data_IF_665129708180
#
_entry.id   IF_665129708180
#
_cell.length_a   1.000
_cell.length_b   1.000
_cell.length_c   1.000
_cell.angle_alpha   90.00
_cell.angle_beta   90.00
_cell.angle_gamma   90.00
#
_symmetry.space_group_name_H-M   'P 1'
#
loop_
_entity.id
_entity.type
_entity.pdbx_description
1 polymer ?
#
# COMPACT_ATOMS: atom_id res chain seq x y z
N UNK A 1 -20.43 23.78 -3.24
CA UNK A 1 -20.08 22.20 -3.36
C UNK A 1 -18.72 22.26 -2.34
N UNK A 2 -18.99 21.68 -1.29
CA UNK A 2 -17.74 22.09 -0.27
C UNK A 2 -16.43 21.34 -1.03
N UNK A 3 -15.58 22.05 -1.18
CA UNK A 3 -14.09 21.38 -1.17
C UNK A 3 -13.81 20.33 0.15
N UNK A 4 -13.50 19.40 -0.10
CA UNK A 4 -12.61 18.36 0.81
C UNK A 4 -11.41 19.09 1.69
N UNK A 5 -12.22 19.71 2.38
CA UNK A 5 -10.68 20.05 3.28
C UNK A 5 -9.81 19.54 4.18
N UNK A 6 -9.49 18.55 3.42
CA UNK A 6 -8.85 17.06 4.46
C UNK A 6 -8.23 16.34 3.18
N UNK A 7 -7.11 15.78 3.39
CA UNK A 7 -6.44 14.51 2.60
C UNK A 7 -7.22 13.11 3.43
N UNK A 8 -7.10 12.39 2.53
CA UNK A 8 -7.83 11.35 2.95
C UNK A 8 -6.84 10.28 2.44
N UNK A 9 -6.26 9.30 3.54
CA UNK A 9 -5.15 8.48 3.18
C UNK A 9 -5.83 7.23 3.69
N UNK A 10 -5.55 6.45 3.27
CA UNK A 10 -5.83 4.51 3.85
C UNK A 10 -4.73 3.65 3.50
N UNK A 11 -4.62 2.75 4.85
CA UNK A 11 -3.61 1.49 4.81
C UNK A 11 -3.54 0.56 5.83
N UNK A 12 -3.34 -0.73 5.18
CA UNK A 12 -3.97 -1.66 5.81
C UNK A 12 -2.69 -2.43 6.28
N UNK A 13 -2.89 -2.91 7.29
CA UNK A 13 -2.19 -3.41 8.46
C UNK A 13 -2.20 -4.76 9.19
N UNK A 14 -1.62 -5.58 9.48
CA UNK A 14 -1.42 -6.60 10.70
C UNK A 14 -0.53 -5.85 11.68
N UNK A 15 -1.02 -6.52 13.25
CA UNK A 15 -0.27 -6.25 14.19
C UNK A 15 1.51 -6.52 14.00
N UNK A 16 1.73 -7.69 13.25
CA UNK A 16 3.56 -7.26 13.18
C UNK A 16 3.64 -5.93 12.68
N UNK A 17 3.22 -6.04 11.80
CA UNK A 17 4.29 -4.75 11.00
C UNK A 17 3.09 -3.11 11.35
N UNK A 18 2.84 -3.16 12.42
CA UNK A 18 2.04 -2.15 12.50
C UNK A 18 3.22 -0.89 13.12
N UNK A 19 4.69 -1.25 13.61
CA UNK A 19 5.68 -0.63 13.55
C UNK A 19 6.24 0.65 12.37
N UNK A 20 5.48 -0.07 11.84
CA UNK A 20 5.59 0.45 9.98
C UNK A 20 4.58 1.71 9.56
N UNK A 21 3.38 1.50 10.13
CA UNK A 21 2.57 2.45 10.22
C UNK A 21 2.95 3.42 11.06
N UNK A 22 3.42 3.27 12.23
CA UNK A 22 3.59 4.72 12.64
C UNK A 22 4.80 5.03 12.67
N UNK A 23 5.67 4.66 11.36
CA UNK A 23 6.84 5.13 11.42
C UNK A 23 6.82 6.00 9.95
N UNK A 24 5.49 5.83 9.13
CA UNK A 24 4.83 6.36 7.98
C UNK A 24 4.01 7.49 7.92
N UNK A 25 3.00 7.27 9.43
CA UNK A 25 2.28 8.38 9.92
C UNK A 25 3.26 9.74 10.26
N UNK A 26 4.15 8.97 11.22
CA UNK A 26 5.43 10.22 11.52
C UNK A 26 6.21 10.81 10.51
N UNK A 27 6.15 10.23 9.23
CA UNK A 27 7.22 10.88 8.36
C UNK A 27 5.61 11.86 7.73
N UNK A 28 4.49 11.29 7.62
CA UNK A 28 3.80 12.17 6.64
C UNK A 28 3.97 13.42 7.92
N UNK A 29 3.31 13.36 9.20
CA UNK A 29 3.45 14.32 10.29
C UNK A 29 4.34 15.40 9.95
N UNK A 30 5.70 14.90 9.43
CA UNK A 30 7.03 16.04 9.96
C UNK A 30 7.24 16.48 8.91
N UNK A 31 6.50 15.81 7.09
CA UNK A 31 7.00 16.81 6.02
C UNK A 31 5.72 17.59 5.40
N UNK A 32 4.20 17.17 5.98
CA UNK A 32 3.23 17.84 5.57
C UNK A 32 3.27 19.24 6.35
N UNK A 33 3.52 19.93 5.10
CA UNK A 33 3.70 21.88 5.72
C UNK A 33 2.58 22.37 5.69
N UNK A 34 2.10 21.97 4.54
CA UNK A 34 0.45 22.42 3.91
C UNK A 34 -0.09 23.36 4.82
N UNK A 35 -0.11 21.56 5.74
CA UNK A 35 -1.06 22.30 6.89
C UNK A 35 -3.06 21.48 7.17
N UNK A 36 -3.46 20.83 5.84
CA UNK A 36 -3.98 20.32 5.67
C UNK A 36 -4.51 19.25 6.89
N UNK A 37 -6.00 19.10 7.33
CA UNK A 37 -6.44 17.85 8.09
C UNK A 37 -6.13 16.61 7.16
N UNK A 38 -5.91 15.07 8.03
CA UNK A 38 -5.33 14.70 7.80
C UNK A 38 -6.25 13.32 8.17
N UNK A 39 -7.63 12.56 7.18
CA UNK A 39 -8.42 11.91 7.39
C UNK A 39 -7.72 10.30 7.38
N UNK A 40 -6.64 9.68 8.22
CA UNK A 40 -6.26 8.51 7.87
C UNK A 40 -6.88 7.03 8.50
N UNK A 41 -7.51 6.34 7.60
CA UNK A 41 -8.26 4.91 7.43
C UNK A 41 -7.26 3.78 7.22
N UNK A 42 -7.34 3.44 8.92
CA UNK A 42 -6.70 1.86 9.08
C UNK A 42 -7.74 1.07 8.86
N UNK A 43 -6.90 -0.05 7.61
CA UNK A 43 -7.59 -1.71 7.83
C UNK A 43 -7.01 -2.26 8.87
N UNK A 44 -7.84 -2.74 9.62
CA UNK A 44 -6.90 -3.11 10.75
C UNK A 44 -7.20 -4.90 10.80
N UNK A 45 -6.27 -6.01 10.56
CA UNK A 45 -6.07 -6.94 10.65
C UNK A 45 -5.59 -7.80 11.92
N UNK A 46 -6.03 -7.40 13.09
CA UNK A 46 -6.15 -8.16 14.17
C UNK A 46 -4.68 -7.51 15.29
N UNK A 47 -4.96 -5.94 14.85
CA UNK A 47 -3.71 -5.10 15.35
C UNK A 47 -4.08 -5.68 17.33
N UNK A 48 -3.19 -5.82 18.11
CA UNK A 48 -3.25 -5.54 19.67
C UNK A 48 -3.35 -3.97 19.78
N UNK A 49 -4.17 -4.41 21.27
CA UNK A 49 -4.95 -2.49 21.56
C UNK A 49 -2.84 -2.01 22.06
N UNK A 50 -2.09 -2.79 22.82
CA UNK A 50 -0.95 -1.81 22.67
C UNK A 50 -0.07 -1.27 21.40
N UNK A 51 -0.59 -2.12 20.04
CA UNK A 51 0.12 -1.67 19.13
C UNK A 51 -1.14 -0.25 18.49
N UNK A 52 -1.97 -0.33 18.64
CA UNK A 52 -3.03 0.22 18.06
C UNK A 52 -3.05 1.69 19.28
N UNK A 53 -2.65 1.62 20.26
CA UNK A 53 -2.16 2.91 21.60
C UNK A 53 -0.51 3.33 21.14
N UNK A 54 0.17 2.36 20.60
CA UNK A 54 1.65 2.92 19.84
C UNK A 54 1.75 3.50 18.37
N UNK A 55 0.51 3.63 17.77
CA UNK A 55 0.21 3.94 16.22
C UNK A 55 -0.61 5.34 16.67
N UNK A 56 -1.54 5.25 17.52
CA UNK A 56 -2.64 6.47 17.85
C UNK A 56 -1.19 7.74 18.53
N UNK A 57 -0.18 7.11 19.54
CA UNK A 57 0.57 7.87 20.25
C UNK A 57 1.72 8.79 19.22
N UNK A 58 1.74 7.67 17.86
CA UNK A 58 2.40 7.98 16.49
C UNK A 58 1.85 9.71 15.45
N UNK A 59 0.37 9.56 15.98
CA UNK A 59 0.01 10.83 15.01
C UNK A 59 -0.06 12.08 15.89
N UNK A 60 -0.23 13.16 15.67
CA UNK A 60 -0.56 14.94 16.24
C UNK A 60 -2.04 14.84 15.87
N UNK A 61 -2.90 14.46 16.91
CA UNK A 61 -4.47 14.60 16.97
C UNK A 61 -4.81 16.20 16.32
N UNK A 62 -4.02 16.86 16.50
CA UNK A 62 -4.34 18.62 15.42
C UNK A 62 -4.30 18.61 14.04
N UNK A 63 -3.52 17.28 13.60
CA UNK A 63 -3.03 17.14 12.30
C UNK A 63 -3.83 15.93 11.80
N UNK A 64 -3.89 14.57 12.72
CA UNK A 64 -4.48 13.78 11.74
C UNK A 64 -5.75 13.08 12.60
N UNK A 65 -6.76 12.50 12.20
CA UNK A 65 -8.30 11.72 12.19
C UNK A 65 -7.87 10.25 12.48
N UNK A 66 -7.70 9.70 13.12
CA UNK A 66 -7.35 8.18 12.67
C UNK A 66 -8.67 7.56 12.61
N UNK A 67 -9.55 6.51 11.46
CA UNK A 67 -10.41 5.90 11.70
C UNK A 67 -9.79 4.43 11.37
N UNK A 68 -10.82 3.54 12.29
CA UNK A 68 -10.17 2.22 12.04
C UNK A 68 -11.11 0.99 11.94
N UNK A 69 -10.88 0.53 11.14
CA UNK A 69 -11.66 -0.74 10.23
C UNK A 69 -11.39 -1.74 10.06
N UNK A 70 -12.04 -3.25 10.83
CA UNK A 70 -11.79 -4.67 10.92
C UNK A 70 -11.72 -4.94 9.52
N UNK A 71 -10.83 -5.66 9.52
CA UNK A 71 -10.31 -6.26 7.79
C UNK A 71 -11.66 -7.39 7.80
N UNK A 72 -12.74 -8.01 8.79
CA UNK A 72 -13.90 -8.85 8.60
C UNK A 72 -14.68 -8.07 8.36
N UNK A 73 -14.70 -6.60 8.62
CA UNK A 73 -15.82 -5.70 7.78
C UNK A 73 -16.01 -4.80 7.13
N UNK A 74 -14.51 -4.82 6.35
CA UNK A 74 -14.33 -4.17 5.31
C UNK A 74 -14.98 -5.36 3.66
N UNK A 75 -14.41 -6.57 3.81
CA UNK A 75 -14.94 -7.56 2.33
C UNK A 75 -16.07 -7.96 2.70
N UNK A 76 -16.78 -7.78 1.60
CA UNK A 76 -18.07 -8.40 1.55
C UNK A 76 -18.29 -9.65 1.62
N UNK A 77 -19.25 -10.03 2.16
CA UNK A 77 -19.64 -11.98 2.74
C UNK A 77 -19.58 -12.61 1.69
N UNK A 78 -19.71 -11.77 0.61
CA UNK A 78 -20.24 -12.91 -1.02
C UNK A 78 -18.61 -12.51 -1.35
N UNK A 79 -17.81 -12.10 -1.42
CA UNK A 79 -16.41 -12.11 -1.67
C UNK A 79 -15.49 -12.96 -1.16
N UNK A 80 -15.13 -13.62 -2.14
CA UNK A 80 -14.49 -14.85 -1.51
C UNK A 80 -12.70 -14.22 -1.97
N UNK A 81 -12.26 -13.86 -1.11
CA UNK A 81 -10.29 -13.39 -0.88
C UNK A 81 -9.69 -14.82 -1.99
N UNK A 82 -9.06 -14.46 -3.07
CA UNK A 82 -8.11 -15.50 -3.17
C UNK A 82 -7.24 -16.18 -2.33
N UNK A 83 -6.83 -17.55 -2.41
CA UNK A 83 -6.28 -18.19 -1.62
C UNK A 83 -4.89 -18.27 -3.02
N UNK A 84 -4.01 -18.01 -2.95
CA UNK A 84 -2.76 -18.15 -3.78
C UNK A 84 -1.99 -19.26 -3.38
N UNK A 85 -1.18 -19.85 -3.15
CA UNK A 85 0.66 -20.52 -3.08
C UNK A 85 1.45 -19.41 -2.45
N UNK A 86 1.30 -18.10 -2.18
CA UNK A 86 1.90 -17.22 -1.97
C UNK A 86 2.46 -16.92 -0.25
N UNK A 87 2.89 -16.72 0.47
CA UNK A 87 3.22 -16.18 1.80
C UNK A 87 2.67 -14.39 1.77
N UNK A 88 1.93 -13.78 0.91
CA UNK A 88 1.47 -12.85 1.17
C UNK A 88 -0.20 -12.79 2.07
N UNK A 89 -0.18 -12.42 2.79
CA UNK A 89 -0.96 -11.75 4.05
C UNK A 89 -2.39 -11.21 3.03
N UNK A 90 -3.67 -11.08 3.70
CA UNK A 90 -4.57 -11.24 3.50
C UNK A 90 -5.00 -9.51 3.03
N UNK A 91 -4.21 -8.88 3.83
CA UNK A 91 -3.67 -7.21 3.96
C UNK A 91 -3.30 -6.94 2.71
N UNK A 92 -2.75 -7.47 1.57
CA UNK A 92 -2.43 -7.14 0.33
C UNK A 92 -3.71 -7.16 -0.29
N UNK A 93 -4.52 -8.17 -0.37
CA UNK A 93 -5.88 -8.02 -1.12
C UNK A 93 -6.77 -6.25 -0.34
N UNK A 94 -6.71 -5.88 0.63
CA UNK A 94 -7.75 -5.05 1.64
C UNK A 94 -7.71 -3.64 0.62
N UNK A 95 -6.51 -3.18 -0.32
CA UNK A 95 -6.23 -1.88 -0.97
C UNK A 95 -7.54 -2.13 -1.78
N UNK A 96 -8.33 -3.25 -2.13
CA UNK A 96 -9.18 -3.41 -3.53
C UNK A 96 -10.32 -2.80 -3.07
N UNK A 97 -10.31 -3.11 -1.41
CA UNK A 97 -11.47 -2.74 -0.60
C UNK A 97 -11.58 -1.21 0.23
N UNK A 98 -10.52 -0.56 -0.30
CA UNK A 98 -10.32 0.60 0.62
C UNK A 98 -10.97 1.88 -0.17
N UNK A 99 -11.57 1.96 -0.96
CA UNK A 99 -12.92 2.49 -1.19
C UNK A 99 -13.88 2.72 -0.70
N UNK A 100 -14.33 1.63 -0.02
CA UNK A 100 -15.75 1.32 0.57
C UNK A 100 -15.64 1.31 2.12
N UNK A 101 -14.34 1.92 2.54
CA UNK A 101 -14.22 2.36 3.77
C UNK A 101 -14.35 3.97 4.24
N UNK A 102 -14.66 4.59 3.32
CA UNK A 102 -14.49 6.13 3.29
C UNK A 102 -15.52 6.66 3.05
N UNK A 103 -16.03 7.59 3.82
CA UNK A 103 -17.30 8.39 3.08
C UNK A 103 -18.01 8.43 1.75
N UNK A 104 -18.86 8.11 1.61
CA UNK A 104 -19.36 7.43 0.01
C UNK A 104 -18.94 9.13 -1.30
N UNK A 105 -19.03 9.99 -0.79
CA UNK A 105 -18.89 11.27 -1.44
C UNK A 105 -17.67 11.81 -0.95
N UNK A 106 -16.36 10.45 -0.93
CA UNK A 106 -15.19 11.35 -1.04
C UNK A 106 -14.82 11.20 -2.62
N UNK A 107 -14.10 12.21 -3.26
CA UNK A 107 -13.62 12.37 -4.53
C UNK A 107 -12.24 12.21 -4.61
N UNK A 108 -11.48 11.96 -4.04
CA UNK A 108 -10.17 11.46 -4.06
C UNK A 108 -9.25 10.44 -2.83
N UNK A 109 -8.96 9.62 -2.96
CA UNK A 109 -8.03 8.66 -1.92
C UNK A 109 -6.86 8.91 -1.99
N UNK A 110 -5.48 8.99 -1.29
CA UNK A 110 -4.31 8.18 -1.49
C UNK A 110 -4.74 6.54 -0.68
N UNK A 111 -4.06 5.77 -1.36
CA UNK A 111 -3.63 4.73 -0.66
C UNK A 111 -2.07 4.15 -0.92
N UNK A 112 -1.65 4.08 0.63
CA UNK A 112 0.00 4.19 0.78
C UNK A 112 -0.35 2.47 1.74
N UNK A 113 1.02 1.61 1.06
CA UNK A 113 1.61 0.39 2.04
C UNK A 113 2.51 0.99 3.24
N UNK A 114 1.79 -0.01 4.56
CA UNK A 114 2.61 0.73 5.40
C UNK A 114 4.06 0.78 5.60
N UNK A 115 4.84 0.22 4.41
CA UNK A 115 6.54 0.26 4.72
C UNK A 115 6.77 1.41 3.99
N UNK A 116 6.10 2.32 3.52
CA UNK A 116 7.07 3.75 3.37
C UNK A 116 7.34 4.70 4.17
N UNK A 117 8.10 5.53 3.80
CA UNK A 117 8.26 6.45 4.02
C UNK A 117 8.16 8.09 3.24
N UNK A 118 7.40 8.63 3.67
CA UNK A 118 7.02 10.49 3.40
C UNK A 118 8.25 11.17 3.83
N UNK A 119 8.71 11.61 2.49
CA UNK A 119 10.13 12.38 2.48
C UNK A 119 9.78 13.87 1.58
N UNK A 120 8.65 14.34 1.35
CA UNK A 120 7.91 14.92 0.56
C UNK A 120 6.57 15.79 1.28
N UNK A 121 6.17 16.85 1.23
CA UNK A 121 4.56 17.41 1.37
C UNK A 121 3.71 16.33 0.87
N UNK A 122 2.81 15.73 1.20
CA UNK A 122 1.89 14.58 0.87
C UNK A 122 0.96 15.12 -0.11
N UNK A 123 0.78 16.51 0.11
CA UNK A 123 -0.28 17.82 -0.41
C UNK A 123 0.50 18.28 -2.19
N UNK A 124 1.30 17.53 -2.38
CA UNK A 124 1.75 17.70 -4.05
C UNK A 124 1.39 16.81 -4.39
N UNK A 125 1.69 15.59 -3.79
CA UNK A 125 0.62 14.16 -4.84
C UNK A 125 -0.74 14.12 -4.55
N UNK A 126 -1.53 14.69 -3.37
CA UNK A 126 -3.21 14.67 -3.04
C UNK A 126 -3.44 15.54 -4.02
N UNK A 127 -2.85 16.78 -4.79
CA UNK A 127 -3.28 17.89 -5.41
C UNK A 127 -2.99 17.66 -6.85
N UNK A 128 -2.61 16.13 -7.25
CA UNK A 128 -2.15 15.75 -8.92
C UNK A 128 -3.76 15.92 -9.20
N UNK A 129 -3.49 15.99 -10.77
CA UNK A 129 -5.27 15.82 -11.09
C UNK A 129 -4.97 14.61 -12.21
N UNK A 130 -6.03 14.34 -11.85
CA UNK A 130 -6.10 12.78 -12.76
C UNK A 130 -6.29 12.93 -14.39
N UNK A 131 -6.46 13.93 -14.74
CA UNK A 131 -7.15 13.75 -16.16
C UNK A 131 -7.86 13.27 -16.57
N UNK A 132 -8.99 12.99 -15.96
CA UNK A 132 -10.11 11.76 -16.71
C UNK A 132 -9.53 10.03 -15.83
N UNK A 133 -8.34 10.18 -15.68
CA UNK A 133 -8.01 8.75 -15.47
C UNK A 133 -8.44 8.20 -13.59
N UNK A 134 -9.12 6.93 -13.67
CA UNK A 134 -9.32 6.43 -12.21
C UNK A 134 -8.75 6.79 -11.02
N UNK A 135 -7.34 6.47 -11.41
CA UNK A 135 -6.54 6.34 -10.63
C UNK A 135 -4.90 6.92 -11.52
N UNK A 136 -3.72 7.09 -9.95
CA UNK A 136 -2.47 7.40 -10.67
C UNK A 136 -1.33 6.78 -9.49
N UNK A 137 -0.76 5.79 -10.34
CA UNK A 137 0.17 4.66 -9.76
C UNK A 137 1.87 5.53 -10.41
N UNK A 138 2.67 4.95 -9.39
CA UNK A 138 4.08 5.09 -10.25
C UNK A 138 4.47 3.56 -10.93
N UNK A 139 5.36 3.92 -11.89
CA UNK A 139 5.63 2.61 -12.73
C UNK A 139 6.37 1.53 -12.00
N UNK A 140 6.45 0.49 -11.90
CA UNK A 140 7.19 -0.70 -11.19
C UNK A 140 8.27 -0.84 -11.51
N UNK A 141 9.41 -1.87 -10.82
CA UNK A 141 10.88 -2.21 -11.24
C UNK A 141 10.65 -2.83 -12.50
N UNK A 142 9.58 -3.89 -12.80
CA UNK A 142 9.10 -4.58 -14.00
C UNK A 142 9.08 -3.90 -14.99
N UNK A 143 8.86 -2.48 -15.02
CA UNK A 143 8.22 -1.48 -15.99
C UNK A 143 7.31 -1.69 -16.72
N UNK A 144 7.23 -3.13 -17.43
CA UNK A 144 6.43 -3.44 -18.73
C UNK A 144 5.52 -4.97 -18.31
N UNK A 145 4.42 -5.33 -18.60
CA UNK A 145 3.51 -6.30 -18.71
C UNK A 145 4.23 -7.33 -19.09
N UNK A 146 4.82 -7.01 -20.08
CA UNK A 146 5.85 -8.34 -20.72
C UNK A 146 7.06 -8.51 -20.13
N UNK A 147 7.88 -7.78 -19.25
CA UNK A 147 8.82 -8.05 -18.35
C UNK A 147 8.89 -9.75 -17.53
N UNK A 148 9.93 -10.98 -18.00
CA UNK A 148 10.02 -12.01 -17.46
C UNK A 148 10.03 -12.48 -16.13
N UNK A 149 10.51 -11.24 -15.15
CA UNK A 149 10.81 -11.63 -13.87
C UNK A 149 9.86 -10.92 -13.03
N UNK A 150 8.58 -9.97 -13.38
CA UNK A 150 8.06 -9.38 -12.62
C UNK A 150 6.48 -8.68 -13.23
N UNK A 151 6.42 -9.09 -14.73
CA UNK A 151 5.27 -8.83 -15.06
C UNK A 151 4.05 -9.67 -15.39
N UNK A 152 3.20 -9.87 -16.16
CA UNK A 152 2.16 -10.57 -16.32
C UNK A 152 2.12 -11.94 -16.52
N UNK A 153 2.55 -12.99 -16.40
CA UNK A 153 3.50 -14.32 -16.68
C UNK A 153 2.52 -14.89 -18.02
N UNK A 154 1.24 -14.53 -18.04
CA UNK A 154 0.53 -14.99 -19.04
C UNK A 154 -0.20 -13.70 -20.18
N UNK A 155 0.48 -12.77 -20.02
CA UNK A 155 -0.24 -11.98 -20.85
C UNK A 155 -0.92 -12.14 -22.53
N UNK A 156 0.33 -13.00 -23.36
CA UNK A 156 -0.12 -13.20 -24.65
C UNK A 156 -1.92 -14.19 -24.39
N UNK A 157 -2.03 -14.88 -23.07
CA UNK A 157 -3.09 -15.51 -23.55
C UNK A 157 -4.31 -14.22 -22.73
N UNK A 158 -3.76 -13.53 -22.83
CA UNK A 158 -5.00 -12.05 -22.09
C UNK A 158 -5.02 -11.23 -22.99
N UNK A 159 -3.98 -11.30 -24.43
CA UNK A 159 -4.19 -10.17 -25.36
C UNK A 159 -3.54 -9.16 -24.78
N UNK A 160 -2.76 -8.85 -23.79
CA UNK A 160 -2.25 -7.55 -23.38
C UNK A 160 -0.92 -7.64 -23.88
N UNK A 161 -0.87 -6.13 -24.54
CA UNK A 161 0.44 -5.81 -25.15
C UNK A 161 1.20 -5.96 -24.45
N UNK A 162 2.61 -6.51 -24.27
CA UNK A 162 3.59 -6.81 -23.68
C UNK A 162 4.02 -5.51 -23.41
N UNK A 163 4.12 -4.37 -24.03
CA UNK A 163 4.94 -3.18 -24.22
C UNK A 163 4.20 -2.13 -23.01
N UNK A 164 2.84 -2.44 -22.58
CA UNK A 164 2.35 -1.99 -21.33
C UNK A 164 2.68 -1.40 -20.35
N UNK A 165 2.50 -0.16 -19.41
CA UNK A 165 3.42 -0.26 -18.54
C UNK A 165 2.90 -1.09 -17.67
N UNK A 166 3.79 -1.35 -16.60
CA UNK A 166 3.22 -2.06 -14.90
C UNK A 166 3.09 -1.16 -14.12
N UNK A 167 2.53 -0.97 -13.41
CA UNK A 167 2.35 -0.05 -11.65
C UNK A 167 2.14 -0.88 -10.83
N UNK A 168 3.02 -0.31 -10.20
CA UNK A 168 3.44 -0.87 -8.60
C UNK A 168 2.23 -0.64 -7.82
N UNK A 169 2.02 -1.17 -7.10
CA UNK A 169 0.06 -0.83 -6.38
C UNK A 169 0.71 -0.79 -4.96
N UNK A 170 1.75 -0.38 -4.10
CA UNK A 170 2.00 0.15 -3.10
C UNK A 170 1.68 1.49 -2.64
N UNK A 171 1.61 2.37 -3.82
CA UNK A 171 0.93 3.65 -3.93
C UNK A 171 -0.01 4.14 -4.81
N UNK A 172 -1.60 4.27 -4.45
CA UNK A 172 -2.35 4.65 -5.76
C UNK A 172 -3.17 5.83 -4.92
N UNK A 173 -3.06 7.12 -6.09
CA UNK A 173 -4.47 7.97 -5.88
C UNK A 173 -5.57 8.04 -6.61
N UNK A 174 -6.62 7.70 -5.77
CA UNK A 174 -7.66 6.96 -6.44
C UNK A 174 -8.87 8.17 -7.09
N UNK A 175 -9.88 7.91 -7.26
CA UNK A 175 -10.79 8.51 -7.40
C UNK A 175 -12.24 7.05 -7.03
N UNK A 176 -12.40 7.01 -5.81
CA UNK A 176 -13.34 6.05 -5.43
C UNK A 176 -14.41 6.03 -5.55
N UNK A 177 -14.94 7.16 -6.17
CA UNK A 177 -16.62 7.35 -6.60
C UNK A 177 -16.41 6.13 -8.24
N UNK A 178 -15.87 6.81 -9.08
CA UNK A 178 -15.79 6.10 -10.34
C UNK A 178 -15.22 4.20 -10.07
N UNK A 179 -14.25 4.26 -9.10
CA UNK A 179 -14.40 2.98 -8.41
C UNK A 179 -14.97 2.04 -8.25
N UNK A 180 -15.98 2.49 -7.57
CA UNK A 180 -17.11 1.67 -6.70
C UNK A 180 -17.69 1.53 -7.83
N UNK A 181 -18.39 2.75 -8.68
CA UNK A 181 -19.31 2.60 -9.76
C UNK A 181 -18.64 1.88 -11.03
N UNK A 182 -17.55 1.31 -11.44
CA UNK A 182 -17.26 0.65 -11.99
C UNK A 182 -16.89 -0.65 -11.61
N UNK A 183 -16.91 -1.22 -10.50
CA UNK A 183 -16.86 -2.21 -9.81
C UNK A 183 -15.82 -2.96 -9.77
N UNK A 184 -14.81 -2.46 -9.32
CA UNK A 184 -12.94 -2.29 -10.05
C UNK A 184 -12.63 -3.48 -9.17
N UNK A 185 -12.85 -3.57 -7.48
CA UNK A 185 -12.44 -4.60 -6.58
C UNK A 185 -12.99 -5.94 -7.27
N UNK A 186 -14.58 -6.03 -7.38
CA UNK A 186 -14.42 -7.53 -7.91
C UNK A 186 -14.34 -7.83 -9.38
N UNK A 187 -13.97 -7.20 -10.23
CA UNK A 187 -13.58 -7.33 -11.44
C UNK A 187 -11.64 -8.30 -11.11
N UNK A 188 -11.20 -7.32 -10.32
CA UNK A 188 -9.60 -7.71 -10.26
C UNK A 188 -9.85 -9.18 -9.43
N UNK A 189 -10.96 -9.29 -8.24
CA UNK A 189 -10.67 -10.28 -7.81
C UNK A 189 -11.21 -11.81 -8.59
N UNK A 190 -12.23 -11.17 -9.37
CA UNK A 190 -12.72 -12.28 -10.50
C UNK A 190 -11.01 -12.62 -11.53
N UNK A 191 -10.87 -11.45 -11.81
CA UNK A 191 -9.29 -11.73 -12.82
C UNK A 191 -8.74 -12.77 -12.14
N UNK A 192 -7.74 -12.72 -10.73
CA UNK A 192 -7.46 -13.69 -10.18
C UNK A 192 -7.51 -14.80 -9.50
N UNK A 193 -8.99 -15.29 -9.44
CA UNK A 193 -9.60 -16.57 -9.58
C UNK A 193 -9.34 -17.10 -10.92
N UNK A 194 -9.88 -16.40 -12.10
CA UNK A 194 -9.66 -17.22 -13.47
C UNK A 194 -8.17 -17.31 -13.90
N UNK A 195 -8.09 -16.78 -13.12
CA UNK A 195 -5.75 -16.91 -13.96
C UNK A 195 -4.79 -17.45 -12.59
N UNK A 196 -5.59 -17.79 -11.81
CA UNK A 196 -4.94 -18.07 -10.50
C UNK A 196 -3.29 -18.95 -10.53
N UNK A 197 -2.95 -19.62 -11.54
CA UNK A 197 -1.64 -20.48 -11.88
C UNK A 197 -0.78 -18.87 -12.25
N UNK A 198 -1.29 -18.64 -12.79
CA UNK A 198 -0.32 -17.33 -13.56
C UNK A 198 0.06 -16.30 -12.81
N UNK A 199 -0.97 -15.81 -11.12
CA UNK A 199 -1.12 -14.84 -10.49
C UNK A 199 0.77 -14.86 -9.68
N UNK A 200 0.99 -13.80 -10.08
CA UNK A 200 2.10 -12.98 -9.24
C UNK A 200 1.97 -11.87 -8.76
N UNK A 201 2.91 -11.54 -7.17
CA UNK A 201 2.44 -10.11 -6.83
C UNK A 201 0.77 -10.15 -6.24
N UNK A 202 0.05 -11.55 -6.08
CA UNK A 202 -1.45 -11.34 -5.68
C UNK A 202 -2.13 -10.05 -6.18
N UNK A 203 -2.86 -9.12 -5.65
CA UNK A 203 -3.32 -7.96 -6.12
C UNK A 203 -2.52 -7.10 -7.35
N UNK A 204 -1.99 -6.75 -6.91
CA UNK A 204 -1.27 -6.25 -8.08
C UNK A 204 -1.33 -6.63 -9.55
N UNK A 205 -0.68 -8.05 -9.49
CA UNK A 205 -1.05 -8.77 -10.95
C UNK A 205 -2.69 -8.61 -11.04
N UNK A 206 -3.85 -8.68 -10.44
CA UNK A 206 -5.10 -8.24 -10.82
C UNK A 206 -5.19 -7.03 -11.28
N UNK A 207 -5.00 -6.43 -10.28
CA UNK A 207 -4.93 -5.06 -10.86
C UNK A 207 -3.96 -4.09 -12.39
N UNK A 208 -3.31 -4.81 -12.63
CA UNK A 208 -2.45 -4.79 -13.82
C UNK A 208 -3.21 -5.17 -14.81
N UNK A 209 -3.25 -6.71 -14.68
CA UNK A 209 -4.46 -7.04 -15.74
C UNK A 209 -6.04 -6.27 -16.17
N UNK A 210 -6.63 -6.10 -15.20
CA UNK A 210 -8.03 -4.87 -15.12
C UNK A 210 -7.50 -3.67 -15.42
N UNK A 211 -6.43 -3.16 -15.06
CA UNK A 211 -6.34 -1.37 -15.01
C UNK A 211 -4.81 -1.51 -16.58
N UNK A 212 -4.37 -2.29 -16.68
CA UNK A 212 -3.45 -2.06 -18.09
C UNK A 212 -3.63 -0.83 -18.73
N UNK A 213 -2.86 -0.12 -19.25
CA UNK A 213 -2.94 1.55 -19.76
C UNK A 213 -4.39 2.08 -19.51
N UNK A 214 -4.95 2.52 -18.08
CA UNK A 214 -5.99 3.07 -18.03
C UNK A 214 -5.97 4.13 -16.52
N UNK A 215 -4.23 4.11 -16.57
CA UNK A 215 -3.94 5.06 -14.96
C UNK A 215 -2.86 5.92 -15.42
N UNK A 216 -3.11 7.05 -14.80
CA UNK A 216 -2.20 7.90 -15.00
C UNK A 216 -1.17 7.54 -14.13
N UNK A 217 0.22 7.93 -14.73
CA UNK A 217 1.59 8.26 -14.11
C UNK A 217 1.97 8.93 -13.46
N UNK A 218 2.80 8.63 -12.27
CA UNK A 218 3.28 9.36 -11.17
C UNK A 218 4.61 9.61 -11.06
N UNK A 219 5.60 10.72 -10.97
CA UNK A 219 7.06 10.88 -10.58
C UNK A 219 7.36 9.86 -9.65
N UNK A 220 8.08 8.86 -10.58
CA UNK A 220 9.12 7.82 -9.60
C UNK A 220 9.25 8.15 -8.15
N UNK A 221 9.90 9.60 -8.27
CA UNK A 221 10.12 9.82 -7.28
C UNK A 221 8.82 9.32 -6.03
N UNK A 222 7.52 9.12 -6.45
CA UNK A 222 6.95 9.38 -4.91
C UNK A 222 6.44 7.64 -4.90
N UNK A 223 7.69 6.81 -5.44
CA UNK A 223 7.32 5.14 -5.33
C UNK A 223 8.82 4.71 -5.28
N UNK A 224 9.66 5.16 -4.45
CA UNK A 224 11.10 5.41 -4.74
C UNK A 224 11.65 4.16 -4.01
N UNK A 225 11.96 2.34 -4.57
CA UNK A 225 11.82 1.40 -4.24
C UNK A 225 13.21 1.46 -3.04
N UNK A 226 13.31 1.23 -2.11
CA UNK A 226 14.55 1.09 -0.88
C UNK A 226 15.99 0.32 -1.87
N UNK A 227 16.15 -0.32 -2.80
CA UNK A 227 16.95 -0.93 -3.40
C UNK A 227 17.50 -0.01 -4.25
N UNK A 228 17.09 0.96 -4.77
CA UNK A 228 18.03 1.78 -5.47
C UNK A 228 18.40 2.83 -5.09
N UNK A 229 19.09 3.82 -5.28
CA UNK A 229 19.99 5.29 -4.76
C UNK A 229 19.20 6.12 -5.84
N UNK A 230 17.80 6.70 -5.65
CA UNK A 230 17.19 8.08 -6.62
C UNK A 230 17.68 9.30 -5.50
N UNK A 231 17.90 10.23 -6.07
CA UNK A 231 18.11 11.70 -5.59
C UNK A 231 17.34 12.16 -5.16
N UNK A 232 16.65 12.94 -4.32
CA UNK A 232 15.71 13.47 -3.61
C UNK A 232 14.53 12.60 -3.97
N UNK A 233 14.24 11.19 -3.27
CA UNK A 233 13.24 10.52 -3.13
C UNK A 233 12.54 11.27 -2.75
N UNK A 234 10.62 11.43 -2.85
CA UNK A 234 9.61 11.94 -2.55
C UNK A 234 9.07 11.23 -1.67
N UNK A 235 9.42 9.32 -1.65
CA UNK A 235 8.43 8.55 -0.49
C UNK A 235 9.43 7.67 -1.39
N UNK A 236 9.87 6.90 0.05
CA UNK A 236 10.62 5.53 -0.07
C UNK A 236 10.08 4.29 0.24
N UNK A 237 10.11 3.31 -0.63
CA UNK A 237 9.34 2.12 -0.13
C UNK A 237 10.01 1.11 0.20
N UNK A 238 9.93 0.54 1.35
CA UNK A 238 10.61 -1.14 1.66
C UNK A 238 10.62 -2.32 0.69
N UNK A 239 10.13 -2.24 -0.32
CA UNK A 239 9.22 -3.98 -0.77
C UNK A 239 10.07 -5.38 -0.14
N UNK A 240 11.40 -5.02 -0.33
CA UNK A 240 11.36 -6.47 0.38
C UNK A 240 12.21 -6.48 1.50
N UNK A 241 13.24 -7.09 2.21
CA UNK A 241 13.64 -6.77 3.76
C UNK A 241 13.19 -5.66 4.01
N UNK A 242 12.22 -5.33 4.83
CA UNK A 242 11.93 -4.14 5.72
C UNK A 242 12.64 -3.57 6.62
N UNK A 243 12.98 -2.21 6.97
CA UNK A 243 14.30 -2.00 7.84
C UNK A 243 14.10 -2.73 9.34
N UNK A 244 12.83 -3.09 9.82
CA UNK A 244 12.91 -3.95 10.64
C UNK A 244 13.88 -5.33 11.35
N UNK A 245 14.32 -5.54 10.37
CA UNK A 245 14.94 -6.77 10.12
C UNK A 245 16.61 -6.16 10.11
N UNK A 246 16.96 -7.60 10.84
CA UNK A 246 18.93 -7.45 11.02
C UNK A 246 19.74 -7.44 9.70
N UNK A 247 18.41 -8.40 8.93
CA UNK A 247 18.89 -8.70 7.49
C UNK A 247 18.79 -7.89 6.73
N UNK A 248 18.22 -6.56 7.07
CA UNK A 248 18.26 -5.11 5.87
C UNK A 248 19.55 -5.05 5.39
N UNK A 249 19.62 -4.68 4.12
CA UNK A 249 20.61 -4.39 3.68
C UNK A 249 20.70 -4.03 1.81
N UNK A 250 20.11 -3.09 1.94
CA UNK A 250 19.30 -2.11 0.84
C UNK A 250 20.38 -0.83 1.39
N UNK A 251 19.72 0.54 0.53
CA UNK A 251 20.16 1.63 0.98
C UNK A 251 19.94 1.97 2.16
N UNK A 252 21.69 2.74 2.84
CA UNK A 252 21.47 2.65 3.91
C UNK A 252 21.02 3.89 4.60
N UNK A 253 21.20 4.91 3.47
CA UNK A 253 20.27 6.10 3.57
C UNK A 253 19.09 5.69 4.01
N UNK A 254 18.13 5.26 3.36
CA UNK A 254 16.62 5.22 3.45
C UNK A 254 16.65 4.93 4.81
N UNK A 255 17.31 3.53 5.27
CA UNK A 255 17.21 2.94 6.33
C UNK A 255 17.18 4.06 7.75
N UNK A 256 17.95 4.88 7.74
CA UNK A 256 18.29 5.91 8.85
C UNK A 256 17.49 6.92 8.66
N UNK A 257 16.78 7.28 7.26
CA UNK A 257 15.63 7.82 7.48
C UNK A 257 14.18 6.93 8.24
N UNK A 258 14.54 5.97 8.02
CA UNK A 258 13.26 4.86 8.95
C UNK A 258 13.39 5.36 9.93
N UNK A 259 14.62 4.95 10.77
CA UNK A 259 14.62 4.91 11.93
C UNK A 259 15.04 6.75 12.52
N UNK A 260 14.89 7.70 11.67
CA UNK A 260 14.76 8.91 11.99
C UNK A 260 12.94 9.16 12.61
N UNK A 261 11.91 8.95 11.67
CA UNK A 261 10.94 9.25 11.88
C UNK A 261 10.38 7.91 13.17
N UNK A 262 11.04 6.80 13.06
CA UNK A 262 10.55 5.91 13.99
C UNK A 262 10.80 6.25 15.16
N UNK A 263 12.01 7.15 15.81
CA UNK A 263 12.83 7.33 16.97
C UNK A 263 11.71 8.71 17.30
N UNK A 264 10.86 9.14 16.69
CA UNK A 264 9.91 10.01 16.90
C UNK A 264 8.37 9.76 17.79
N UNK A 265 8.57 8.39 17.53
CA UNK A 265 7.07 7.63 17.83
C UNK A 265 7.40 7.19 19.44
N UNK A 266 6.32 6.04 19.86
CA UNK A 266 6.60 5.61 20.96
C UNK A 266 7.15 4.08 21.02
N UNK A 267 7.83 4.06 19.76
CA UNK A 267 8.84 3.04 19.36
C UNK A 267 10.15 3.47 18.91
N UNK A 268 10.27 4.51 19.72
CA UNK A 268 11.91 5.24 19.47
C UNK A 268 12.55 4.18 20.41
N UNK A 269 12.48 2.86 21.17
CA UNK A 269 13.31 2.17 21.32
C UNK A 269 13.71 0.85 20.77
N UNK A 270 12.85 0.97 19.78
CA UNK A 270 13.11 -0.53 18.74
C UNK A 270 14.39 -1.04 18.37
N UNK A 271 14.44 -2.53 18.37
CA UNK A 271 15.87 -2.74 17.92
C UNK A 271 14.93 -3.55 16.56
N UNK A 272 15.63 -3.54 15.60
CA UNK A 272 15.60 -4.56 14.61
C UNK A 272 16.12 -6.37 14.98
N UNK A 273 14.61 -7.19 14.87
CA UNK A 273 14.50 -8.55 14.47
C UNK A 273 15.47 -9.62 14.00
N UNK A 274 15.58 -10.69 14.64
CA UNK A 274 15.87 -11.35 14.01
C UNK A 274 15.42 -11.93 12.34
N UNK A 275 15.79 -12.26 11.30
CA UNK A 275 15.46 -12.66 10.02
C UNK A 275 14.38 -14.16 10.40
N UNK A 276 14.59 -15.04 11.30
CA UNK A 276 13.58 -15.96 11.64
C UNK A 276 12.26 -16.11 11.89
N UNK A 277 11.96 -14.30 12.76
CA UNK A 277 10.89 -14.28 12.76
C UNK A 277 9.79 -13.82 11.16
N UNK A 278 10.53 -13.35 10.40
CA UNK A 278 9.74 -13.63 9.10
C UNK A 278 9.65 -14.31 8.70
N UNK A 279 10.92 -15.48 8.33
CA UNK A 279 10.55 -17.01 7.55
C UNK A 279 9.90 -18.02 8.36
N UNK A 280 9.51 -17.38 9.91
CA UNK A 280 8.25 -18.28 10.39
C UNK A 280 7.07 -17.66 10.59
N UNK A 281 6.38 -16.72 10.30
CA UNK A 281 5.81 -15.62 9.79
C UNK A 281 5.38 -16.05 8.11
N UNK A 282 6.27 -16.44 7.32
CA UNK A 282 6.23 -16.90 6.14
C UNK A 282 5.41 -18.08 5.93
N UNK A 283 6.25 -18.94 6.99
CA UNK A 283 5.50 -20.38 6.85
C UNK A 283 4.27 -20.72 7.76
N UNK A 284 3.76 -19.32 8.71
CA UNK A 284 2.36 -19.92 9.26
C UNK A 284 1.50 -19.28 8.18
N UNK A 285 1.78 -17.78 7.50
CA UNK A 285 0.60 -17.52 6.39
C UNK A 285 0.41 -18.72 5.42
N UNK A 286 1.38 -19.41 4.63
CA UNK A 286 1.42 -20.67 3.93
C UNK A 286 0.22 -21.80 4.63
N UNK A 287 0.78 -22.15 5.72
CA UNK A 287 -0.29 -23.57 6.28
C UNK A 287 -1.51 -22.94 6.52
N UNK A 288 -1.54 -21.65 7.22
CA UNK A 288 -3.29 -20.87 7.32
C UNK A 288 -3.92 -21.21 5.90
N UNK A 289 -3.17 -21.03 4.78
CA UNK A 289 -3.88 -21.28 3.44
C UNK A 289 -3.94 -22.07 2.88
N UNK A 290 -3.52 -23.31 3.44
CA UNK A 290 -3.43 -24.73 3.08
C UNK A 290 -4.78 -25.48 3.79
N UNK A 291 -5.13 -24.68 4.69
CA UNK A 291 -6.56 -25.50 6.14
C UNK A 291 -7.61 -24.67 5.55
N UNK A 292 -7.39 -23.98 4.52
CA UNK A 292 -8.98 -22.69 4.48
C UNK A 292 -9.72 -23.79 3.53
#
# INVERSE_FOLDING_TARGET
>A
MENQNHITIVAATDNFYAILLAALIKSIEVNHVSGEPIHFYIIDDGISEKNIQMITGSANPAMFKLHWQKTKDVVPKDVKIPTDKSAFPITTYMRLFAPYIIPADTKKMLYLDVDMIVMKDISELWNTDLQGHLFAAAQDLCEIVGSDWGGIPNYKELGIDPASKYFNAGLLLVDPIQWRAQDISNKVITAINVNMDSVNFADQYGLNVVLHGQWLELDRRWNTFSILNVEDPFLIHFLDIKPIFKSYNTNKTYYDAFYKYLRLTPYKSFKPVSDYKRLFRKVMIKLGKMFK
#
